data_IF_416749203770
#
_entry.id   IF_416749203770
#
_cell.length_a   1.000
_cell.length_b   1.000
_cell.length_c   1.000
_cell.angle_alpha   90.00
_cell.angle_beta   90.00
_cell.angle_gamma   90.00
#
_symmetry.space_group_name_H-M   'P 1'
#
loop_
_entity.id
_entity.type
_entity.pdbx_description
1 polymer ?
#
# COMPACT_ATOMS: atom_id res chain seq x y z
N UNK A 1 -7.55 -3.40 -28.89
CA UNK A 1 -7.09 -4.22 -27.77
C UNK A 1 -8.19 -4.47 -26.72
N UNK A 2 -8.23 -5.66 -26.27
CA UNK A 2 -8.85 -6.03 -24.87
C UNK A 2 -8.81 -6.36 -23.87
N UNK A 3 -8.40 -6.12 -22.66
CA UNK A 3 -7.80 -6.18 -21.28
C UNK A 3 -8.62 -6.84 -20.43
N UNK A 4 -8.80 -8.31 -20.03
CA UNK A 4 -9.68 -8.21 -19.02
C UNK A 4 -9.09 -7.84 -17.28
N UNK A 5 -9.48 -7.24 -16.53
CA UNK A 5 -9.40 -7.05 -15.35
C UNK A 5 -9.60 -7.66 -14.15
N UNK A 6 -9.42 -8.82 -12.92
CA UNK A 6 -9.83 -9.38 -12.19
C UNK A 6 -9.59 -8.60 -10.76
N UNK A 7 -11.26 -8.14 -9.95
CA UNK A 7 -10.70 -7.64 -8.85
C UNK A 7 -11.11 -6.44 -8.42
N UNK A 8 -11.64 -5.31 -7.26
CA UNK A 8 -12.67 -4.56 -7.61
C UNK A 8 -11.62 -3.51 -5.95
N UNK A 9 -10.35 -3.35 -6.24
CA UNK A 9 -9.93 -2.72 -5.27
C UNK A 9 -8.98 -1.57 -5.88
N UNK A 10 -8.93 -0.12 -5.45
CA UNK A 10 -7.50 0.79 -5.80
C UNK A 10 -6.77 0.63 -7.14
N UNK A 11 -5.92 -1.45 -6.91
CA UNK A 11 -5.23 -1.64 -7.58
C UNK A 11 -5.71 -1.95 -9.04
N UNK A 12 -6.51 -2.44 -9.68
CA UNK A 12 -7.44 -2.99 -10.24
C UNK A 12 -8.45 -1.08 -10.78
N UNK A 13 -8.68 -0.60 -9.91
CA UNK A 13 -9.53 0.60 -10.61
C UNK A 13 -7.86 1.74 -11.30
N UNK A 14 -6.87 1.41 -10.76
CA UNK A 14 -5.71 2.62 -11.16
C UNK A 14 -5.53 1.88 -12.37
N UNK A 15 -4.97 1.07 -12.53
CA UNK A 15 -4.53 0.32 -13.45
C UNK A 15 -5.62 0.27 -14.74
N UNK A 16 -6.72 -0.31 -14.89
CA UNK A 16 -8.21 0.11 -15.52
C UNK A 16 -7.96 1.17 -15.86
N UNK A 17 -8.04 2.32 -14.81
CA UNK A 17 -7.93 4.01 -15.55
C UNK A 17 -6.56 4.20 -16.55
N UNK A 18 -5.84 3.32 -16.02
CA UNK A 18 -4.37 3.84 -16.85
C UNK A 18 -4.45 3.47 -18.06
N UNK A 19 -4.83 1.60 -18.23
CA UNK A 19 -5.24 1.67 -19.24
C UNK A 19 -6.44 2.03 -20.62
N UNK A 20 -7.12 2.16 -19.71
CA UNK A 20 -8.11 3.80 -20.91
C UNK A 20 -7.74 4.77 -21.30
N UNK A 21 -6.63 5.46 -20.53
CA UNK A 21 -6.08 6.43 -21.19
C UNK A 21 -5.10 6.41 -22.38
N UNK A 22 -5.07 4.76 -22.82
CA UNK A 22 -4.15 4.20 -23.52
C UNK A 22 -5.09 3.74 -24.58
N UNK A 23 -6.33 4.49 -24.59
CA UNK A 23 -7.32 4.28 -25.80
C UNK A 23 -7.92 2.10 -25.69
N UNK A 24 -7.46 1.61 -24.77
CA UNK A 24 -7.21 -0.01 -24.42
C UNK A 24 -8.73 -0.45 -23.62
N UNK A 25 -9.57 -0.84 -24.20
CA UNK A 25 -10.59 -1.38 -23.91
C UNK A 25 -10.46 -2.27 -22.52
N UNK A 26 -11.47 -1.72 -21.51
CA UNK A 26 -11.05 -2.66 -20.54
C UNK A 26 -12.28 -3.34 -20.08
N UNK A 27 -12.75 -4.78 -19.69
CA UNK A 27 -13.41 -5.50 -19.31
C UNK A 27 -12.93 -5.70 -17.71
N UNK A 28 -13.69 -5.08 -16.64
CA UNK A 28 -13.80 -5.59 -14.86
C UNK A 28 -14.58 -6.66 -14.43
N UNK A 29 -14.13 -7.71 -14.36
CA UNK A 29 -14.59 -8.57 -13.55
C UNK A 29 -14.45 -8.66 -12.04
N UNK A 30 -15.74 -8.29 -11.42
CA UNK A 30 -15.75 -8.17 -10.01
C UNK A 30 -16.44 -8.85 -8.87
N UNK A 31 -16.47 -9.38 -7.74
CA UNK A 31 -17.44 -10.20 -6.96
C UNK A 31 -18.04 -8.95 -6.16
N UNK A 32 -19.65 -8.71 -5.72
CA UNK A 32 -20.02 -8.23 -5.26
C UNK A 32 -19.98 -7.55 -3.84
N UNK A 33 -18.72 -9.09 -2.87
CA UNK A 33 -19.12 -9.05 -1.70
C UNK A 33 -17.85 -8.55 -1.01
N UNK A 34 -17.48 -7.22 -0.92
CA UNK A 34 -16.20 -6.31 -0.71
C UNK A 34 -16.75 -4.84 0.04
N UNK A 35 -17.12 -5.00 1.23
CA UNK A 35 -17.23 -4.00 2.40
C UNK A 35 -16.57 -3.26 2.36
N UNK A 36 -16.22 -1.88 2.06
CA UNK A 36 -15.50 -0.96 1.78
C UNK A 36 -14.85 -0.63 2.52
N UNK A 37 -13.36 -1.10 3.55
CA UNK A 37 -12.74 -0.58 4.38
C UNK A 37 -12.57 1.18 4.45
N UNK A 38 -13.68 1.58 5.81
CA UNK A 38 -13.46 3.03 5.50
C UNK A 38 -12.45 4.34 6.21
N UNK A 39 -12.04 3.48 7.20
CA UNK A 39 -10.32 3.65 7.87
C UNK A 39 -9.50 3.81 7.23
N UNK A 40 -9.36 2.74 6.02
CA UNK A 40 -7.85 2.71 5.54
C UNK A 40 -7.94 4.14 4.85
N UNK A 41 -6.17 4.55 5.35
CA UNK A 41 -5.63 5.27 4.50
C UNK A 41 -4.04 4.76 4.20
N UNK A 42 -3.48 5.74 2.72
CA UNK A 42 -2.81 5.25 2.29
C UNK A 42 -1.65 6.90 2.44
N UNK A 43 -0.05 6.20 2.64
CA UNK A 43 0.63 7.67 2.50
C UNK A 43 1.38 7.24 0.83
N UNK A 44 1.33 7.91 -0.04
CA UNK A 44 1.47 8.16 -1.65
C UNK A 44 2.89 8.61 -1.26
N UNK A 45 3.96 8.41 -2.20
CA UNK A 45 5.11 9.09 -2.01
C UNK A 45 5.49 10.13 -3.58
N UNK A 46 6.27 11.36 -3.53
CA UNK A 46 5.77 12.18 -4.27
C UNK A 46 5.95 11.71 -5.62
N UNK A 47 6.77 11.35 -6.00
CA UNK A 47 6.71 10.54 -7.50
C UNK A 47 5.95 9.86 -7.39
N UNK A 48 5.39 8.51 -6.98
CA UNK A 48 4.54 8.03 -7.23
C UNK A 48 2.82 8.75 -7.51
N UNK A 49 2.92 9.91 -6.15
CA UNK A 49 1.67 11.03 -6.62
C UNK A 49 2.07 11.47 -8.09
N UNK A 50 3.06 12.06 -8.38
CA UNK A 50 3.41 12.63 -9.74
C UNK A 50 2.79 12.03 -10.95
N UNK A 51 3.09 10.65 -10.66
CA UNK A 51 2.79 9.46 -12.01
C UNK A 51 1.59 9.17 -11.66
N UNK A 52 0.69 8.90 -10.25
CA UNK A 52 -0.93 8.65 -10.21
C UNK A 52 -1.28 9.96 -10.75
N UNK A 53 -1.46 11.27 -10.56
CA UNK A 53 -1.49 12.32 -11.46
C UNK A 53 -1.74 12.71 -13.23
N UNK A 54 -0.77 12.20 -13.24
CA UNK A 54 -0.04 11.94 -14.81
C UNK A 54 -0.75 11.60 -15.73
N UNK A 55 -0.62 10.23 -15.06
CA UNK A 55 -0.98 8.79 -16.30
C UNK A 55 -2.61 8.62 -15.59
N UNK A 56 -2.60 8.36 -14.60
CA UNK A 56 -4.20 8.04 -14.51
C UNK A 56 -5.19 8.71 -14.39
N UNK A 57 -5.44 9.34 -13.17
CA UNK A 57 -5.63 10.78 -12.82
C UNK A 57 -5.25 11.56 -12.01
N UNK A 58 -6.03 13.18 -11.89
CA UNK A 58 -5.90 14.35 -11.30
C UNK A 58 -6.46 14.02 -10.07
N UNK A 59 -5.68 13.80 -9.00
CA UNK A 59 -6.56 13.98 -7.84
C UNK A 59 -7.31 15.35 -7.34
N UNK A 60 -8.06 15.73 -6.82
CA UNK A 60 -8.54 16.32 -6.41
C UNK A 60 -7.59 17.26 -5.09
N UNK A 61 -7.13 18.83 -4.78
CA UNK A 61 -6.82 18.90 -3.56
C UNK A 61 -7.30 18.72 -2.28
N UNK A 62 -8.22 18.54 -2.05
CA UNK A 62 -9.27 18.18 -0.63
C UNK A 62 -9.40 16.70 -0.59
N UNK A 63 -8.16 15.65 -1.41
CA UNK A 63 -8.45 14.54 -1.86
C UNK A 63 -7.37 13.69 -0.90
N UNK A 64 -6.04 15.01 -0.98
CA UNK A 64 -4.44 14.44 -0.33
C UNK A 64 -3.99 15.72 1.00
N UNK A 65 -3.69 14.60 1.83
CA UNK A 65 -3.05 15.63 2.48
C UNK A 65 -1.63 15.74 2.87
N UNK A 66 -0.29 16.96 2.46
CA UNK A 66 0.97 16.69 2.48
C UNK A 66 1.37 16.55 3.81
N UNK A 67 2.41 15.87 3.75
CA UNK A 67 3.43 15.09 4.92
C UNK A 67 4.67 15.46 4.71
N UNK A 68 5.59 16.61 5.46
CA UNK A 68 6.55 16.78 5.45
C UNK A 68 7.59 16.24 6.00
N UNK A 69 7.03 15.86 7.13
CA UNK A 69 8.06 15.73 8.49
C UNK A 69 7.63 13.83 8.55
N UNK A 70 8.29 13.61 9.29
CA UNK A 70 8.12 11.90 9.55
C UNK A 70 9.43 11.32 10.98
N UNK A 71 8.27 11.47 12.50
CA UNK A 71 9.26 11.05 13.35
C UNK A 71 9.38 9.45 14.12
N UNK A 72 10.37 9.47 14.13
CA UNK A 72 10.31 7.81 14.74
C UNK A 72 10.92 7.82 16.32
N UNK A 73 9.97 6.98 16.67
CA UNK A 73 9.92 7.02 18.11
C UNK A 73 10.06 5.46 18.67
N UNK A 74 10.62 5.21 19.50
CA UNK A 74 10.35 3.79 20.63
C UNK A 74 10.00 4.37 22.24
N UNK A 75 8.87 3.33 22.29
CA UNK A 75 8.50 2.78 24.12
C UNK A 75 9.88 2.84 24.70
N UNK A 76 10.91 2.08 24.51
CA UNK A 76 12.32 2.16 25.09
C UNK A 76 12.85 3.82 25.61
N UNK A 77 12.59 4.51 24.78
CA UNK A 77 13.63 5.89 25.19
C UNK A 77 12.29 6.84 25.60
N UNK A 78 11.11 6.75 26.40
CA UNK A 78 10.08 7.34 26.92
C UNK A 78 9.55 8.37 26.10
N UNK A 79 9.56 7.83 24.91
CA UNK A 79 9.02 8.98 24.06
C UNK A 79 10.16 10.43 23.28
N UNK A 80 11.43 9.75 23.31
CA UNK A 80 12.32 10.71 22.67
C UNK A 80 12.47 10.38 21.42
N UNK A 81 12.50 11.31 20.38
CA UNK A 81 12.43 10.86 19.08
C UNK A 81 13.92 10.47 18.66
N UNK A 82 14.03 8.82 18.12
CA UNK A 82 14.99 8.59 17.64
C UNK A 82 15.25 9.05 16.30
N UNK A 83 14.65 9.05 15.32
CA UNK A 83 14.91 9.36 13.86
C UNK A 83 14.03 10.20 13.29
N UNK A 84 14.31 11.38 12.20
CA UNK A 84 13.60 12.48 11.42
C UNK A 84 13.95 12.85 10.33
N UNK A 85 12.86 11.99 9.23
CA UNK A 85 12.59 12.70 8.32
C UNK A 85 12.25 14.09 8.01
N UNK A 86 12.89 14.62 7.42
CA UNK A 86 12.92 16.40 6.59
C UNK A 86 12.60 16.61 5.67
N UNK A 87 12.37 17.46 4.91
CA UNK A 87 12.40 17.77 3.70
C UNK A 87 11.71 19.10 3.70
N UNK A 88 12.65 20.35 3.79
CA UNK A 88 12.34 21.25 4.17
C UNK A 88 11.49 22.03 2.68
N UNK A 89 12.07 21.54 1.56
CA UNK A 89 11.15 22.29 0.24
C UNK A 89 10.28 21.71 -0.21
N UNK A 90 10.07 20.34 0.14
CA UNK A 90 9.21 19.61 -0.88
C UNK A 90 8.65 18.49 0.17
N UNK A 91 7.25 18.27 -0.17
CA UNK A 91 6.65 17.30 0.67
C UNK A 91 7.00 15.53 0.66
N UNK A 92 7.00 14.81 1.78
CA UNK A 92 8.26 13.78 1.73
C UNK A 92 7.25 12.79 1.07
N UNK A 93 5.29 12.64 1.40
CA UNK A 93 4.56 11.75 0.53
C UNK A 93 3.02 12.63 1.29
N UNK A 94 2.70 12.40 0.54
CA UNK A 94 0.82 12.76 0.26
C UNK A 94 -0.45 11.37 1.11
N UNK A 95 -0.56 11.85 1.90
CA UNK A 95 -1.74 11.19 2.94
C UNK A 95 -3.06 10.99 2.00
N UNK A 96 -4.02 10.16 1.89
CA UNK A 96 -4.84 9.66 1.38
C UNK A 96 -6.21 8.98 1.89
N UNK A 97 -7.39 8.77 1.72
CA UNK A 97 -8.34 7.82 2.16
C UNK A 97 -8.98 6.99 1.03
N UNK A 98 -8.72 5.83 1.18
CA UNK A 98 -8.61 4.48 0.10
C UNK A 98 -10.13 4.57 -0.61
N UNK A 99 -10.83 4.73 0.20
CA UNK A 99 -12.20 4.42 0.12
C UNK A 99 -13.11 5.68 -0.77
N UNK A 100 -12.40 6.83 -0.43
CA UNK A 100 -12.59 8.26 -1.19
C UNK A 100 -11.76 7.97 -2.87
N UNK A 101 -10.73 7.75 -3.11
CA UNK A 101 -10.11 7.14 -3.93
C UNK A 101 -10.60 6.30 -4.77
N UNK A 102 -11.03 5.75 -4.35
CA UNK A 102 -11.39 4.06 -5.51
C UNK A 102 -12.90 4.64 -5.10
N UNK A 103 -13.76 5.51 -4.98
CA UNK A 103 -15.38 6.37 -5.53
C UNK A 103 -14.92 7.02 -6.72
N UNK A 104 -14.23 8.27 -6.30
CA UNK A 104 -13.44 9.01 -7.41
C UNK A 104 -12.98 8.15 -8.90
N UNK A 105 -12.29 6.98 -9.22
CA UNK A 105 -11.78 6.50 -9.70
C UNK A 105 -12.88 5.24 -10.64
N UNK A 106 -13.88 4.52 -9.63
CA UNK A 106 -15.01 4.20 -10.12
C UNK A 106 -16.04 4.53 -10.71
N UNK A 107 -16.36 6.65 -10.77
CA UNK A 107 -17.20 7.00 -10.96
C UNK A 107 -16.28 7.34 -12.36
N UNK A 108 -15.46 7.82 -12.62
CA UNK A 108 -14.48 8.07 -13.99
C UNK A 108 -14.69 6.67 -14.63
N UNK A 109 -14.45 6.01 -14.42
CA UNK A 109 -14.59 4.78 -15.17
C UNK A 109 -15.47 4.70 -15.61
N UNK A 110 -16.91 4.71 -14.99
CA UNK A 110 -17.92 4.29 -15.61
C UNK A 110 -19.00 5.25 -16.40
N UNK A 111 -18.24 6.30 -16.05
CA UNK A 111 -18.49 7.25 -17.59
C UNK A 111 -17.76 6.76 -18.79
N UNK A 112 -16.71 5.97 -18.98
CA UNK A 112 -15.80 6.06 -20.07
C UNK A 112 -16.34 4.51 -21.12
N UNK A 113 -16.94 4.53 -22.49
CA UNK A 113 -17.20 3.92 -23.40
C UNK A 113 -16.45 3.11 -23.40
N UNK A 114 -15.28 3.06 -23.06
CA UNK A 114 -14.02 2.25 -23.17
C UNK A 114 -13.84 0.95 -21.97
N UNK A 115 -14.66 1.11 -21.16
CA UNK A 115 -14.65 0.49 -19.63
C UNK A 115 -16.25 -0.36 -19.42
N UNK A 116 -16.17 -1.94 -18.76
CA UNK A 116 -17.11 -1.97 -18.90
C UNK A 116 -17.49 -3.38 -17.38
N UNK A 117 -17.65 -2.91 -16.58
CA UNK A 117 -18.11 -3.57 -15.21
C UNK A 117 -19.15 -4.64 -15.63
N UNK A 118 -18.55 -5.81 -15.04
CA UNK A 118 -19.17 -7.26 -14.86
C UNK A 118 -19.05 -7.73 -13.99
N UNK A 119 -20.18 -8.27 -13.30
CA UNK A 119 -20.24 -9.04 -11.94
C UNK A 119 -20.22 -10.06 -12.10
N UNK A 120 -19.43 -11.19 -11.12
CA UNK A 120 -19.30 -12.09 -11.11
C UNK A 120 -19.75 -13.14 -9.60
N UNK A 121 -20.62 -14.19 -10.24
CA UNK A 121 -22.07 -14.76 -9.12
C UNK A 121 -21.27 -16.11 -8.36
N UNK A 122 -20.50 -16.58 -8.80
CA UNK A 122 -19.68 -17.60 -8.54
C UNK A 122 -18.26 -17.89 -9.23
N UNK A 123 -17.35 -18.39 -8.71
CA UNK A 123 -16.03 -18.93 -9.01
C UNK A 123 -15.83 -19.73 -10.16
N UNK A 124 -16.99 -20.38 -10.70
CA UNK A 124 -17.16 -21.03 -12.32
C UNK A 124 -17.46 -20.28 -12.92
N UNK A 125 -17.98 -19.13 -12.75
CA UNK A 125 -17.97 -18.25 -13.72
C UNK A 125 -17.11 -17.09 -13.86
N UNK A 126 -16.00 -16.94 -12.96
CA UNK A 126 -14.18 -16.46 -12.80
C UNK A 126 -13.78 -17.71 -14.04
N UNK A 127 -13.74 -19.07 -13.27
CA UNK A 127 -12.95 -19.63 -14.37
C UNK A 127 -12.91 -19.73 -15.77
N UNK A 128 -14.39 -19.62 -16.41
CA UNK A 128 -14.86 -19.38 -17.68
C UNK A 128 -13.74 -18.30 -18.20
N UNK A 129 -14.03 -17.01 -17.22
CA UNK A 129 -13.43 -16.16 -17.76
C UNK A 129 -11.75 -15.77 -18.47
N UNK A 130 -11.41 -16.65 -17.85
CA UNK A 130 -9.76 -17.18 -17.84
C UNK A 130 -9.44 -17.83 -19.53
N UNK A 131 -10.67 -18.75 -20.20
CA UNK A 131 -10.77 -19.18 -21.49
C UNK A 131 -11.50 -18.47 -22.19
N UNK A 132 -12.16 -16.81 -22.07
CA UNK A 132 -12.62 -15.99 -22.57
C UNK A 132 -11.04 -15.02 -24.31
N UNK A 133 -11.25 -14.67 -25.15
CA UNK A 133 -10.55 -13.93 -25.78
C UNK A 133 -9.92 -12.71 -25.16
N UNK A 134 -9.29 -12.90 -24.83
CA UNK A 134 -8.58 -11.09 -24.00
C UNK A 134 -7.36 -11.22 -24.28
N UNK A 135 -6.75 -10.68 -25.21
CA UNK A 135 -5.50 -10.30 -25.10
C UNK A 135 -4.33 -10.21 -23.89
N UNK A 136 -4.91 -9.87 -23.12
CA UNK A 136 -4.18 -9.67 -21.44
C UNK A 136 -5.39 -10.21 -20.97
N UNK A 137 -5.09 -10.87 -19.47
CA UNK A 137 -5.60 -11.11 -18.19
C UNK A 137 -5.05 -10.76 -17.17
N UNK A 138 -5.18 -9.76 -16.36
CA UNK A 138 -4.57 -9.60 -15.27
C UNK A 138 -5.24 -9.32 -14.11
N UNK A 139 -4.88 -10.33 -13.02
CA UNK A 139 -5.66 -10.27 -11.58
C UNK A 139 -4.97 -9.89 -10.34
N UNK A 140 -5.74 -9.00 -9.88
CA UNK A 140 -5.47 -8.22 -9.24
C UNK A 140 -6.11 -8.62 -7.77
N UNK A 141 -6.97 -10.13 -7.78
CA UNK A 141 -7.63 -10.10 -6.49
C UNK A 141 -6.97 -11.29 -5.58
N UNK A 142 -6.19 -11.01 -4.58
CA UNK A 142 -5.62 -12.31 -3.76
C UNK A 142 -6.24 -12.95 -3.23
N UNK A 143 -7.94 -13.54 -3.37
CA UNK A 143 -8.27 -14.12 -2.53
C UNK A 143 -9.44 -14.78 -3.83
N UNK A 144 -9.34 -15.36 -4.63
CA UNK A 144 -9.82 -15.75 -5.64
C UNK A 144 -9.74 -16.91 -6.46
N UNK A 145 -10.03 -18.06 -6.91
CA UNK A 145 -10.12 -19.16 -6.98
C UNK A 145 -8.88 -19.01 -7.90
N UNK A 146 -8.54 -18.06 -9.12
CA UNK A 146 -7.15 -18.22 -10.36
C UNK A 146 -6.16 -17.97 -9.56
N UNK A 147 -6.04 -16.93 -8.51
CA UNK A 147 -5.10 -16.83 -7.30
C UNK A 147 -4.51 -18.61 -6.80
N UNK A 148 -5.74 -19.07 -6.20
CA UNK A 148 -5.34 -20.76 -5.77
C UNK A 148 -4.91 -21.66 -6.31
N UNK A 149 -5.39 -21.52 -7.98
CA UNK A 149 -4.94 -22.21 -8.79
C UNK A 149 -3.48 -22.29 -9.51
N UNK A 150 -3.38 -20.78 -9.61
CA UNK A 150 -2.27 -20.81 -10.46
C UNK A 150 -0.94 -20.14 -9.80
N UNK A 151 -1.48 -19.32 -8.75
CA UNK A 151 -0.38 -18.24 -8.29
C UNK A 151 -0.26 -18.71 -6.79
N UNK A 152 -0.34 -19.89 -6.64
CA UNK A 152 -0.08 -20.64 -5.12
C UNK A 152 0.84 -20.74 -4.01
N UNK A 153 2.43 -20.30 -5.65
CA UNK A 153 3.86 -20.45 -4.91
C UNK A 153 4.34 -19.00 -4.33
N UNK A 154 3.96 -19.18 -3.02
CA UNK A 154 4.12 -18.07 -2.92
C UNK A 154 5.63 -18.42 -1.76
N UNK A 155 6.19 -17.26 -1.11
CA UNK A 155 6.71 -17.07 0.19
C UNK A 155 5.85 -16.40 1.06
N UNK A 156 5.11 -17.17 2.05
CA UNK A 156 4.83 -16.54 2.93
C UNK A 156 4.91 -16.54 4.51
N UNK A 157 4.61 -15.42 5.03
CA UNK A 157 5.06 -15.12 6.56
C UNK A 157 3.61 -14.74 7.12
N UNK A 158 3.30 -15.39 7.94
CA UNK A 158 2.18 -15.21 9.26
C UNK A 158 2.64 -14.48 10.13
N UNK A 159 2.27 -12.88 10.67
CA UNK A 159 3.12 -12.12 11.49
C UNK A 159 2.16 -12.74 13.24
N UNK A 160 0.99 -13.53 13.29
CA UNK A 160 -0.10 -13.79 14.61
C UNK A 160 -0.24 -12.47 15.26
N UNK A 161 -0.57 -11.33 14.09
CA UNK A 161 -0.40 -9.85 14.27
C UNK A 161 -2.01 -9.08 13.53
N UNK A 162 -2.29 -8.35 14.05
CA UNK A 162 -3.42 -7.69 13.52
C UNK A 162 -3.15 -6.02 13.66
N UNK A 163 -3.70 -5.40 12.42
CA UNK A 163 -3.64 -4.08 12.41
C UNK A 163 -5.41 -3.50 12.90
N UNK A 164 -5.00 -2.94 13.16
CA UNK A 164 -5.90 -2.20 14.07
C UNK A 164 -6.18 -0.36 13.43
N UNK A 165 -7.32 0.02 12.91
CA UNK A 165 -7.17 1.17 11.93
C UNK A 165 -8.61 2.21 12.84
N UNK A 166 -8.25 3.50 13.01
CA UNK A 166 -9.40 4.27 13.31
C UNK A 166 -9.08 6.11 12.41
N UNK A 167 -10.02 6.40 12.61
CA UNK A 167 -9.49 7.89 12.37
C UNK A 167 -10.12 8.35 13.48
N UNK A 168 -8.93 9.44 14.14
CA UNK A 168 -8.99 10.55 15.63
C UNK A 168 -9.75 11.56 15.06
N UNK A 169 -10.58 11.83 15.24
CA UNK A 169 -10.86 13.86 15.59
C UNK A 169 -11.00 14.35 16.30
N UNK A 170 -9.41 15.63 16.09
CA UNK A 170 -9.28 16.23 17.56
C UNK A 170 -9.08 17.96 17.10
N UNK A 171 -8.59 18.35 18.26
CA UNK A 171 -8.48 19.84 18.03
C UNK A 171 -8.01 20.20 16.85
N UNK A 172 -7.90 21.71 16.46
CA UNK A 172 -7.51 21.95 15.52
C UNK A 172 -5.95 22.18 15.66
N UNK A 173 -5.47 21.82 14.63
CA UNK A 173 -3.28 21.83 14.98
C UNK A 173 -2.54 21.93 13.73
N UNK A 174 -1.51 22.81 13.66
CA UNK A 174 -0.68 21.91 12.35
C UNK A 174 -0.53 21.06 12.29
N UNK A 175 -0.73 19.85 11.36
CA UNK A 175 -1.06 18.80 11.38
C UNK A 175 -0.15 18.45 9.89
N UNK A 176 0.94 18.64 9.73
CA UNK A 176 2.24 18.20 8.53
C UNK A 176 3.14 16.71 9.23
N UNK A 177 3.02 16.60 9.91
CA UNK A 177 4.31 15.63 10.91
C UNK A 177 3.58 14.05 11.07
N UNK A 178 3.71 13.28 10.10
CA UNK A 178 3.46 11.89 10.79
C UNK A 178 4.74 11.63 11.87
N UNK A 179 3.80 10.38 12.44
CA UNK A 179 4.62 9.70 13.48
C UNK A 179 4.72 8.50 13.50
N UNK A 180 5.73 7.38 13.76
CA UNK A 180 5.50 5.91 13.70
C UNK A 180 6.35 5.56 14.87
N UNK A 181 5.53 4.99 16.40
CA UNK A 181 6.22 4.81 17.73
C UNK A 181 6.63 3.07 17.51
N UNK A 182 7.72 2.31 17.44
CA UNK A 182 7.68 1.05 17.88
C UNK A 182 7.48 1.10 19.56
N UNK A 183 6.78 0.10 19.79
CA UNK A 183 5.97 -0.08 21.51
C UNK A 183 6.16 -1.48 21.57
N UNK A 184 6.57 -1.99 22.81
CA UNK A 184 6.41 -3.32 23.38
C UNK A 184 5.33 -4.24 22.75
N UNK A 185 4.17 -3.31 22.31
CA UNK A 185 2.59 -4.62 21.81
C UNK A 185 2.73 -4.59 20.22
N UNK A 186 3.65 -3.81 19.20
CA UNK A 186 3.59 -3.26 18.17
C UNK A 186 3.77 -2.08 17.66
N UNK A 187 3.79 -1.73 16.49
CA UNK A 187 3.93 -0.48 16.18
C UNK A 187 2.66 0.50 15.53
N UNK A 188 2.63 1.73 16.12
CA UNK A 188 1.34 2.29 16.17
C UNK A 188 1.89 3.58 15.42
N UNK A 189 1.07 4.39 14.30
CA UNK A 189 1.21 5.26 13.62
C UNK A 189 0.07 6.29 13.70
N UNK A 190 0.47 7.65 13.44
CA UNK A 190 -0.19 8.84 13.58
C UNK A 190 0.31 9.47 12.16
N UNK A 191 -1.02 9.22 11.02
CA UNK A 191 -0.92 9.92 9.43
C UNK A 191 -1.98 10.69 9.47
N UNK A 192 -1.65 12.35 9.54
CA UNK A 192 -2.26 13.47 9.76
C UNK A 192 -2.94 13.39 8.39
N UNK A 193 -4.29 13.67 8.47
CA UNK A 193 -5.10 13.77 7.08
C UNK A 193 -5.75 15.22 7.14
N UNK A 194 -6.09 15.78 7.88
CA UNK A 194 -6.19 17.24 8.04
C UNK A 194 -5.96 18.03 9.74
N UNK A 195 -6.08 19.13 9.75
CA UNK A 195 -5.62 19.94 10.86
C UNK A 195 -6.42 19.55 11.78
N UNK A 196 -7.51 18.88 11.99
CA UNK A 196 -8.50 18.41 12.62
C UNK A 196 -8.69 16.62 12.16
N UNK A 197 -8.11 15.90 11.63
CA UNK A 197 -8.22 14.79 11.59
C UNK A 197 -7.04 13.96 11.68
N UNK A 198 -6.95 12.54 12.33
CA UNK A 198 -5.54 11.48 11.87
C UNK A 198 -5.84 10.30 11.83
N UNK A 199 -4.78 9.58 10.43
CA UNK A 199 -5.74 8.34 10.95
C UNK A 199 -4.51 7.45 11.75
N UNK A 200 -5.31 6.85 12.64
CA UNK A 200 -4.24 5.78 13.12
C UNK A 200 -3.97 4.51 13.08
N UNK A 201 -2.86 3.63 12.96
CA UNK A 201 -2.68 1.90 12.62
C UNK A 201 -1.91 1.35 13.60
N UNK A 202 -2.52 0.79 14.12
CA UNK A 202 -2.10 0.34 15.44
C UNK A 202 -2.02 -1.26 15.05
N UNK A 203 -0.72 -1.90 15.00
CA UNK A 203 -0.61 -3.55 14.64
C UNK A 203 0.00 -3.95 16.07
N UNK A 204 -0.41 -5.04 16.20
CA UNK A 204 -0.59 -5.43 17.61
C UNK A 204 -0.06 -7.06 17.33
N UNK A 205 0.91 -7.96 18.23
CA UNK A 205 1.38 -9.03 17.99
C UNK A 205 0.39 -10.15 18.90
N UNK A 206 -0.67 -11.02 18.11
CA UNK A 206 -1.97 -11.61 19.01
C UNK A 206 -1.18 -12.89 20.25
N UNK A 207 0.19 -13.07 20.25
CA UNK A 207 1.29 -14.26 20.88
C UNK A 207 0.76 -14.08 21.57
N UNK A 208 0.40 -13.41 22.78
CA UNK A 208 0.36 -13.34 23.60
C UNK A 208 -0.94 -12.65 24.28
N UNK A 209 -2.03 -12.00 23.69
CA UNK A 209 -2.78 -10.98 24.71
C UNK A 209 -3.62 -10.78 23.37
N UNK A 210 -4.92 -11.54 23.60
CA UNK A 210 -6.19 -10.86 22.22
C UNK A 210 -7.08 -9.43 22.86
N UNK A 211 -6.64 -8.60 22.26
CA UNK A 211 -7.29 -6.99 22.89
C UNK A 211 -8.84 -6.91 22.45
N UNK A 212 -9.55 -6.28 23.24
CA UNK A 212 -11.02 -5.85 22.87
C UNK A 212 -10.63 -4.54 22.09
N UNK A 213 -11.69 -3.74 21.64
CA UNK A 213 -11.80 -2.78 21.20
C UNK A 213 -11.72 -1.58 21.94
N UNK A 214 -12.33 -1.47 23.10
CA UNK A 214 -12.05 -0.58 24.16
C UNK A 214 -10.61 -0.69 24.93
N UNK A 215 -9.86 -1.81 25.20
CA UNK A 215 -8.53 -2.19 25.28
C UNK A 215 -7.79 -1.58 23.75
N UNK A 216 -8.10 -1.56 23.25
CA UNK A 216 -6.60 -0.95 21.91
C UNK A 216 -7.32 0.35 21.49
N UNK A 217 -8.51 1.52 22.01
CA UNK A 217 -8.71 2.49 21.83
C UNK A 217 -8.11 3.17 23.17
N UNK A 218 -7.85 2.41 24.66
CA UNK A 218 -7.49 3.34 25.72
C UNK A 218 -5.92 3.28 25.45
N UNK A 219 -5.16 1.77 24.54
CA UNK A 219 -3.45 2.06 24.35
C UNK A 219 -3.41 2.95 23.01
N UNK A 220 -4.34 3.37 22.03
CA UNK A 220 -3.76 4.57 21.17
C UNK A 220 -4.15 5.62 21.82
N UNK A 221 -5.25 5.99 23.05
CA UNK A 221 -4.89 6.83 23.91
C UNK A 221 -3.63 7.45 24.47
N UNK A 222 -3.58 6.18 25.08
CA UNK A 222 -2.03 6.32 26.17
C UNK A 222 -0.52 6.45 25.20
N UNK A 223 -0.60 6.07 24.25
CA UNK A 223 0.19 6.44 23.05
C UNK A 223 0.22 7.70 22.17
N UNK A 224 -0.92 8.22 22.28
CA UNK A 224 -0.79 9.60 22.02
C UNK A 224 -0.38 10.50 22.55
N UNK A 225 0.93 11.34 21.85
CA UNK A 225 1.41 12.47 22.24
C UNK A 225 1.12 13.47 21.61
N UNK A 226 0.60 13.82 21.02
CA UNK A 226 -0.06 15.06 20.24
C UNK A 226 -1.42 15.82 20.67
N UNK A 227 -2.26 15.03 19.99
CA UNK A 227 -3.64 15.21 19.68
C UNK A 227 -4.91 15.51 21.13
N UNK A 228 -5.43 16.58 21.16
CA UNK A 228 -6.75 16.31 22.26
C UNK A 228 -7.40 15.58 21.39
N UNK A 229 -7.60 14.92 21.57
CA UNK A 229 -9.02 13.88 20.83
C UNK A 229 -10.62 14.03 21.73
N UNK A 230 -11.14 14.26 19.92
CA UNK A 230 -12.30 14.57 20.38
C UNK A 230 -13.52 13.46 20.16
N UNK A 231 -13.12 12.80 18.88
CA UNK A 231 -14.40 11.28 18.72
C UNK A 231 -12.98 10.44 17.96
N UNK A 232 -13.30 8.91 17.85
CA UNK A 232 -13.26 7.85 17.30
C UNK A 232 -13.63 7.44 16.28
N UNK A 233 -13.17 7.47 15.35
CA UNK A 233 -14.29 6.45 14.05
C UNK A 233 -14.40 5.43 14.64
N UNK A 234 -15.46 4.37 14.22
CA UNK A 234 -15.36 3.17 14.08
C UNK A 234 -14.04 2.32 14.17
N UNK A 235 -13.49 1.29 15.10
CA UNK A 235 -12.54 0.78 14.91
C UNK A 235 -12.63 -0.23 13.77
N UNK A 236 -11.68 -0.72 12.68
CA UNK A 236 -11.56 -1.63 11.93
C UNK A 236 -10.23 -2.39 12.17
N UNK A 237 -10.49 -4.03 11.66
CA UNK A 237 -9.37 -4.78 11.81
C UNK A 237 -8.76 -5.45 10.98
N UNK A 238 -7.35 -6.24 10.42
CA UNK A 238 -7.35 -6.86 9.70
C UNK A 238 -6.28 -7.51 10.11
N UNK A 239 -6.22 -9.01 9.57
CA UNK A 239 -5.24 -9.93 9.61
C UNK A 239 -3.97 -9.64 8.81
N UNK A 240 -2.42 -9.48 9.48
CA UNK A 240 -1.25 -8.99 9.13
C UNK A 240 -0.69 -10.21 8.44
N UNK A 241 -0.61 -10.21 6.90
CA UNK A 241 0.63 -11.32 6.58
C UNK A 241 1.33 -11.04 5.68
N UNK A 242 2.64 -11.42 5.68
CA UNK A 242 3.44 -11.20 4.55
C UNK A 242 3.21 -12.35 3.23
N UNK A 243 3.22 -12.11 1.94
CA UNK A 243 3.21 -12.76 0.83
C UNK A 243 3.70 -12.63 -0.11
N UNK A 244 4.30 -12.69 -0.73
CA UNK A 244 5.40 -12.38 -2.31
C UNK A 244 5.34 -13.74 -3.15
N UNK A 245 4.68 -13.66 -4.24
CA UNK A 245 4.60 -14.41 -5.49
C UNK A 245 5.96 -15.25 -5.89
N UNK A 246 6.21 -16.11 -6.56
CA UNK A 246 7.54 -16.52 -6.97
C UNK A 246 7.11 -16.83 -8.59
N UNK A 247 6.20 -16.67 -9.11
CA UNK A 247 5.86 -16.61 -10.46
C UNK A 247 4.36 -15.44 -10.73
N UNK A 248 4.83 -14.32 -11.69
CA UNK A 248 4.11 -13.48 -11.81
C UNK A 248 3.27 -13.37 -12.87
N UNK A 249 3.16 -14.86 -13.40
CA UNK A 249 2.46 -15.45 -14.53
C UNK A 249 2.17 -16.56 -15.20
N UNK A 250 0.96 -16.70 -15.51
CA UNK A 250 0.84 -18.09 -16.31
C UNK A 250 -0.33 -18.25 -16.95
N UNK A 251 0.69 -18.47 -18.24
CA UNK A 251 -0.28 -18.18 -19.76
C UNK A 251 -0.14 -16.77 -19.85
N UNK A 252 -1.30 -16.33 -20.76
CA UNK A 252 -2.18 -15.07 -20.71
C UNK A 252 -2.27 -14.43 -19.29
N UNK A 253 -1.87 -15.07 -18.08
CA UNK A 253 -2.45 -14.36 -16.76
C UNK A 253 -1.76 -14.11 -16.00
N UNK A 254 -1.47 -12.49 -15.88
CA UNK A 254 -0.58 -11.92 -14.92
C UNK A 254 -1.42 -12.09 -13.63
N UNK A 255 -0.20 -12.25 -12.74
CA UNK A 255 -0.97 -12.02 -11.04
C UNK A 255 -0.58 -10.29 -11.13
N UNK A 256 -0.68 -9.50 -10.13
CA UNK A 256 -0.68 -8.07 -10.23
C UNK A 256 -1.09 -7.57 -8.79
N UNK A 257 -0.34 -6.70 -8.14
CA UNK A 257 -0.58 -6.19 -7.20
C UNK A 257 -0.60 -7.17 -5.81
N UNK A 258 -1.89 -7.02 -4.90
CA UNK A 258 -1.46 -7.78 -4.07
C UNK A 258 -1.59 -9.28 -3.84
N UNK A 259 -1.78 -9.91 -4.85
CA UNK A 259 -1.90 -11.22 -5.80
C UNK A 259 -0.22 -11.42 -5.93
N UNK A 260 0.77 -10.68 -5.90
CA UNK A 260 2.29 -10.86 -5.92
C UNK A 260 3.22 -10.71 -4.79
N UNK A 261 2.91 -9.27 -4.00
CA UNK A 261 3.27 -8.82 -2.89
C UNK A 261 2.18 -8.06 -1.76
N UNK A 262 2.03 -8.91 -0.41
CA UNK A 262 1.38 -8.40 0.37
C UNK A 262 2.62 -8.09 1.49
N UNK A 263 2.56 -7.22 1.71
CA UNK A 263 3.21 -6.35 2.99
C UNK A 263 3.00 -5.86 4.29
N UNK A 264 3.98 -5.74 5.34
CA UNK A 264 3.54 -5.15 6.59
C UNK A 264 3.31 -4.15 6.30
N UNK A 265 1.51 -3.19 6.96
CA UNK A 265 1.48 -2.03 6.37
C UNK A 265 2.31 -0.51 7.44
N UNK A 266 3.54 -0.42 7.58
CA UNK A 266 4.66 -0.10 7.84
C UNK A 266 4.52 1.24 6.79
N UNK A 267 3.96 2.37 7.39
CA UNK A 267 4.01 3.54 7.14
C UNK A 267 3.23 3.58 5.74
N UNK A 268 2.21 2.53 4.97
CA UNK A 268 1.36 2.68 4.23
C UNK A 268 2.02 2.07 2.52
N UNK A 269 3.26 1.43 2.66
CA UNK A 269 4.05 1.38 1.57
C UNK A 269 3.44 0.91 0.38
N UNK A 270 2.63 -0.31 0.76
CA UNK A 270 2.39 -1.71 -0.27
C UNK A 270 1.84 -0.83 -1.60
N UNK A 271 1.02 0.17 -1.08
CA UNK A 271 0.57 0.74 -3.18
C UNK A 271 1.62 1.53 -3.14
N UNK A 272 2.61 1.86 -2.89
CA UNK A 272 3.35 2.63 -3.86
C UNK A 272 4.48 1.60 -4.81
N UNK A 273 4.79 0.13 -3.65
CA UNK A 273 4.93 -0.79 -5.03
C UNK A 273 4.00 -1.13 -5.87
N UNK A 274 2.80 -1.18 -5.91
CA UNK A 274 1.82 -1.58 -6.77
C UNK A 274 2.09 -0.79 -7.72
N UNK A 275 1.84 0.71 -7.32
CA UNK A 275 1.89 2.26 -8.17
C UNK A 275 2.94 1.94 -9.40
N UNK A 276 4.77 1.48 -8.71
CA UNK A 276 6.01 1.84 -9.60
C UNK A 276 5.59 0.43 -10.57
N UNK A 277 4.63 -0.90 -10.13
CA UNK A 277 4.24 -2.07 -11.36
C UNK A 277 3.71 -1.71 -12.03
N UNK A 278 2.40 -0.52 -11.88
CA UNK A 278 1.85 -0.02 -12.70
C UNK A 278 2.59 0.53 -14.06
N UNK A 279 3.04 1.25 -13.32
CA UNK A 279 4.67 2.21 -14.30
C UNK A 279 5.24 1.66 -15.06
N UNK A 280 5.71 0.40 -14.64
CA UNK A 280 6.60 -0.29 -15.30
C UNK A 280 5.68 -1.26 -16.56
N UNK A 281 4.16 -1.40 -15.90
CA UNK A 281 3.83 -2.47 -17.31
C UNK A 281 3.03 -1.42 -17.75
N UNK A 282 2.54 -0.04 -17.54
CA UNK A 282 2.10 0.82 -18.83
C UNK A 282 3.66 1.40 -19.67
N UNK A 283 4.72 0.81 -19.13
CA UNK A 283 5.75 1.48 -20.03
C UNK A 283 5.87 0.42 -21.22
N UNK A 284 5.71 -1.25 -21.24
CA UNK A 284 5.81 -1.86 -21.42
C UNK A 284 4.72 -2.01 -22.73
N UNK A 285 3.58 -2.13 -22.01
CA UNK A 285 2.59 -1.94 -23.15
C UNK A 285 2.35 -0.77 -24.04
N UNK A 286 2.49 0.55 -23.55
CA UNK A 286 2.94 2.06 -24.71
C UNK A 286 4.11 1.53 -25.64
N UNK A 287 4.86 0.94 -25.54
CA UNK A 287 5.99 0.02 -26.29
C UNK A 287 5.95 -0.56 -27.34
N UNK A 288 4.71 -1.83 -26.87
CA UNK A 288 3.90 -2.33 -27.63
C UNK A 288 2.92 -1.60 -28.64
N UNK A 289 2.27 -0.76 -28.13
CA UNK A 289 1.13 0.22 -28.98
C UNK A 289 2.11 0.84 -30.11
N UNK A 290 3.21 1.40 -29.55
CA UNK A 290 4.25 2.26 -30.61
C UNK A 290 4.81 1.71 -31.84
N UNK A 291 5.06 0.24 -31.40
CA UNK A 291 5.78 -0.23 -32.37
C UNK A 291 4.88 -1.07 -33.22
N UNK A 292 3.30 -1.05 -33.08
CA UNK A 292 2.15 -1.57 -33.51
C UNK A 292 2.44 -3.09 -33.16
N UNK A 293 3.12 -3.47 -32.44
CA UNK A 293 3.27 -5.37 -31.54
C UNK A 293 1.91 -5.55 -31.09
N UNK A 294 1.43 -6.73 -31.13
CA UNK A 294 0.48 -7.21 -30.32
C UNK A 294 0.95 -7.30 -29.09
N UNK A 295 0.02 -7.14 -28.17
CA UNK A 295 -0.11 -7.37 -26.28
C UNK A 295 -0.47 -8.81 -26.43
N UNK A 296 0.67 -9.72 -26.00
CA UNK A 296 0.84 -11.03 -25.53
C UNK A 296 1.45 -11.21 -24.31
N UNK A 297 1.84 -12.35 -24.00
CA UNK A 297 2.37 -12.83 -22.61
C UNK A 297 3.29 -12.62 -22.43
N UNK A 298 4.30 -12.65 -23.64
CA UNK A 298 5.58 -11.82 -23.71
C UNK A 298 5.90 -10.58 -22.73
N UNK A 299 4.76 -9.69 -23.13
CA UNK A 299 4.64 -8.56 -21.94
C UNK A 299 5.09 -8.82 -20.52
N UNK A 300 4.40 -9.96 -20.04
CA UNK A 300 4.31 -10.25 -18.36
C UNK A 300 5.87 -10.84 -18.07
N UNK A 301 6.51 -11.65 -19.22
CA UNK A 301 7.94 -12.34 -18.69
C UNK A 301 8.74 -10.99 -19.04
N UNK A 302 8.43 -9.97 -19.48
CA UNK A 302 9.56 -9.00 -19.40
C UNK A 302 9.01 -7.69 -18.02
N UNK A 303 7.81 -8.07 -17.80
CA UNK A 303 7.40 -7.39 -16.39
C UNK A 303 8.20 -7.81 -15.18
N UNK A 304 7.86 -9.31 -15.24
CA UNK A 304 8.65 -10.10 -14.56
C UNK A 304 9.97 -9.58 -14.03
N UNK A 305 10.60 -10.20 -15.19
CA UNK A 305 12.04 -9.70 -15.45
C UNK A 305 12.46 -8.55 -14.69
N UNK A 306 11.70 -6.91 -15.39
CA UNK A 306 11.73 -6.02 -14.24
C UNK A 306 11.41 -5.96 -13.03
N UNK A 307 10.83 -6.21 -12.62
CA UNK A 307 10.02 -6.05 -11.31
C UNK A 307 10.29 -7.23 -10.02
N UNK A 308 10.86 -8.15 -10.59
CA UNK A 308 10.40 -9.09 -9.54
C UNK A 308 11.88 -8.79 -8.22
N UNK A 309 12.99 -8.98 -8.84
CA UNK A 309 14.40 -8.72 -8.03
C UNK A 309 13.99 -7.45 -7.04
N UNK A 310 13.16 -6.19 -7.93
CA UNK A 310 12.76 -5.36 -6.97
C UNK A 310 11.61 -5.70 -6.05
N UNK A 311 10.74 -5.96 -6.06
CA UNK A 311 9.99 -6.45 -5.31
C UNK A 311 10.33 -7.40 -4.15
N UNK A 312 11.02 -8.08 -4.33
CA UNK A 312 11.69 -9.01 -3.73
C UNK A 312 12.40 -8.37 -2.34
N UNK A 313 13.63 -7.47 -2.98
CA UNK A 313 14.46 -6.34 -2.04
C UNK A 313 13.36 -5.11 -1.08
N UNK A 314 12.48 -5.06 -1.63
CA UNK A 314 12.03 -3.71 -1.11
C UNK A 314 10.68 -4.57 -0.27
N UNK A 315 10.06 -5.89 -0.37
CA UNK A 315 9.23 -6.45 0.19
C UNK A 315 10.18 -7.06 1.45
N UNK A 316 11.37 -7.66 1.16
CA UNK A 316 12.20 -8.10 2.16
C UNK A 316 12.87 -7.13 3.10
N UNK A 317 13.10 -6.06 2.37
CA UNK A 317 13.51 -5.17 3.49
C UNK A 317 11.98 -4.49 4.58
N UNK A 318 10.92 -4.28 3.87
CA UNK A 318 10.15 -3.91 4.86
C UNK A 318 9.94 -5.17 6.01
N UNK A 319 9.55 -5.96 5.79
CA UNK A 319 9.83 -7.37 6.58
C UNK A 319 10.86 -7.08 7.80
N UNK A 320 12.13 -7.21 7.06
CA UNK A 320 13.39 -6.76 8.26
C UNK A 320 13.48 -5.63 9.16
N UNK A 321 13.23 -4.67 8.65
CA UNK A 321 12.34 -3.70 9.52
C UNK A 321 11.92 -3.98 10.97
N UNK A 322 10.53 -3.86 10.23
CA UNK A 322 9.75 -5.04 11.06
C UNK A 322 10.26 -6.08 12.73
N UNK A 323 10.48 -7.06 11.79
CA UNK A 323 11.41 -8.08 12.69
C UNK A 323 12.75 -7.23 13.71
N UNK A 324 13.85 -6.56 12.80
CA UNK A 324 14.74 -5.93 13.71
C UNK A 324 13.83 -4.73 14.90
N UNK A 325 12.58 -3.86 14.68
CA UNK A 325 12.08 -3.28 15.85
C UNK A 325 11.32 -4.60 16.78
N UNK A 326 10.90 -5.64 16.50
CA UNK A 326 10.57 -6.31 17.16
C UNK A 326 10.96 -7.17 17.75
N UNK A 327 12.62 -7.00 17.72
CA UNK A 327 13.74 -8.04 18.48
C UNK A 327 14.75 -6.95 19.06
N UNK A 328 14.74 -5.91 19.10
CA UNK A 328 15.16 -4.80 19.90
C UNK A 328 13.88 -4.65 21.18
N UNK A 329 12.87 -4.43 21.13
CA UNK A 329 12.13 -4.54 21.95
C UNK A 329 11.85 -5.03 23.31
N UNK A 330 12.69 -6.26 22.63
CA UNK A 330 12.48 -7.90 22.88
C UNK A 330 14.23 -7.85 24.35
N UNK A 331 15.04 -7.26 23.62
CA UNK A 331 16.49 -7.51 24.07
C UNK A 331 16.50 -6.14 24.71
N UNK A 332 16.81 -6.12 25.73
CA UNK A 332 17.31 -4.50 26.90
C UNK A 332 18.48 -3.65 26.19
N UNK A 333 19.13 -4.57 24.54
CA UNK A 333 20.15 -3.70 24.10
C UNK A 333 19.88 -2.00 23.59
N UNK A 334 20.90 -1.30 23.45
CA UNK A 334 21.09 0.02 22.84
C UNK A 334 21.35 0.12 21.62
N UNK A 335 20.84 -1.49 20.59
CA UNK A 335 21.54 -1.24 19.43
C UNK A 335 20.99 -0.49 18.22
N UNK A 336 19.40 -0.28 18.53
CA UNK A 336 18.84 1.07 17.90
C UNK A 336 19.38 1.78 17.99
N UNK A 337 19.62 2.46 19.41
CA UNK A 337 20.11 4.00 19.49
C UNK A 337 21.52 3.75 18.99
N UNK A 338 22.44 3.16 18.97
CA UNK A 338 23.49 3.28 18.21
C UNK A 338 23.58 3.59 16.87
N UNK A 339 22.23 2.59 15.86
CA UNK A 339 22.57 2.73 14.77
C UNK A 339 21.84 3.61 14.28
N UNK A 340 20.63 4.12 14.77
CA UNK A 340 20.16 5.79 14.87
C UNK A 340 20.76 7.05 15.21
N UNK A 341 21.69 6.58 15.98
CA UNK A 341 22.74 8.09 15.84
C UNK A 341 23.71 7.46 15.07
N UNK A 342 24.26 6.49 14.72
CA UNK A 342 25.24 6.67 13.46
C UNK A 342 24.47 6.97 12.25
N UNK A 343 23.18 6.29 11.79
CA UNK A 343 21.99 7.35 10.59
C UNK A 343 21.56 8.75 10.90
N UNK A 344 21.37 9.55 12.12
CA UNK A 344 21.21 10.60 12.36
C UNK A 344 22.89 11.72 12.04
N UNK A 345 23.91 11.19 12.82
CA UNK A 345 25.50 11.75 12.23
C UNK A 345 26.20 11.56 10.65
N UNK A 346 25.34 10.75 10.35
CA UNK A 346 25.55 10.62 8.41
C UNK A 346 24.76 11.26 7.85
N UNK A 347 25.21 12.53 7.66
CA UNK A 347 24.38 13.33 6.16
C UNK A 347 24.28 12.54 4.94
N UNK A 348 24.61 11.94 4.74
CA UNK A 348 24.95 10.98 2.83
C UNK A 348 23.90 9.61 3.36
N UNK A 349 23.72 8.90 4.48
CA UNK A 349 23.11 8.08 5.16
C UNK A 349 21.77 8.08 4.81
N UNK A 350 21.70 9.58 5.77
CA UNK A 350 19.86 10.49 5.81
C UNK A 350 19.65 10.73 5.12
N UNK A 351 20.49 11.37 3.49
CA UNK A 351 19.99 11.81 2.35
C UNK A 351 19.87 10.11 1.34
N UNK A 352 20.49 9.41 1.37
CA UNK A 352 20.21 7.98 1.07
C UNK A 352 18.91 7.62 1.25
N UNK A 353 19.08 7.43 2.44
CA UNK A 353 17.34 6.79 3.13
C UNK A 353 16.03 8.39 2.60
N UNK A 354 16.28 9.22 2.77
CA UNK A 354 15.38 10.70 2.49
C UNK A 354 14.87 10.61 0.48
N UNK A 355 16.14 10.22 0.03
CA UNK A 355 15.73 10.15 -1.54
C UNK A 355 15.45 8.74 -1.79
N UNK A 356 15.47 7.80 -1.13
CA UNK A 356 15.11 6.26 -1.23
C UNK A 356 13.17 6.25 -1.05
N UNK A 357 13.10 7.02 0.06
CA UNK A 357 11.68 7.70 0.61
C UNK A 357 10.75 8.21 -0.79
N UNK A 358 11.43 9.07 -1.07
CA UNK A 358 10.57 9.86 -1.73
C UNK A 358 10.23 8.81 -3.36
N UNK A 359 11.26 8.04 -3.38
CA UNK A 359 10.93 6.99 -4.64
C UNK A 359 9.88 5.65 -4.28
N UNK A 360 9.49 5.92 -3.11
CA UNK A 360 8.88 4.71 -2.97
C UNK A 360 9.67 3.44 -2.44
N UNK A 361 11.09 3.63 -1.97
CA UNK A 361 11.99 2.84 -2.00
C UNK A 361 12.15 3.17 0.10
N UNK A 362 11.66 2.62 0.64
CA UNK A 362 12.56 2.89 1.88
C UNK A 362 13.37 1.85 2.18
N UNK A 363 14.44 2.11 1.93
CA UNK A 363 16.28 1.51 1.77
C UNK A 363 16.55 2.10 0.42
#
# INVERSE_FOLDING_TARGET
>A
MKVCLIGNGLTTLSLGKNLINKKIKVFNYTTDNKTKARTRTIGISKDNLDFFNKEIIQLKKNMTWNIKKINIYTEKYKGQKIFNFEETKKNLFSMFKNNEVEEYLEKNLKKNKLFKKILIKNDQSLKKVVNMNFDLIINCDANNIITEEFFFRKINKNYNSKAFTCIIEHKKIVNNTAAQIFTKIGPIAFLPLSNFKTSVVFSTDLKNKKFNDMEILKLIEFYNYKYEIINFSKLEKFNLSFSLSRNYFYKNILAFGDVIHRVHPLAGQGFNITLRDIKVLSELIQKRIELGLPLDSSIFEEFENRTKHLNYIFTSSIDLIYEFFKFDNKINNNISKGLFRFMDKNKNVNKFFTRNANKGLVF
#
